data_IF_489213424409
#
_entry.id   IF_489213424409
#
_cell.length_a   1.000
_cell.length_b   1.000
_cell.length_c   1.000
_cell.angle_alpha   90.00
_cell.angle_beta   90.00
_cell.angle_gamma   90.00
#
_symmetry.space_group_name_H-M   'P 1'
#
loop_
_entity.id
_entity.type
_entity.pdbx_description
1 polymer ?
#
# COMPACT_ATOMS: atom_id res chain seq x y z
N UNK A 1 31.72 -5.69 1.71
CA UNK A 1 31.55 -4.16 1.74
C UNK A 1 30.06 -3.29 1.91
N UNK A 2 29.86 -3.37 3.43
CA UNK A 2 28.63 -2.52 3.60
C UNK A 2 28.62 -1.02 3.03
N UNK A 3 27.89 -0.44 2.74
CA UNK A 3 27.93 1.10 2.28
C UNK A 3 26.70 1.52 3.43
N UNK A 4 26.73 2.23 4.39
CA UNK A 4 25.62 2.66 5.57
C UNK A 4 24.51 3.34 4.31
N UNK A 5 23.09 2.76 4.27
CA UNK A 5 21.92 2.95 3.70
C UNK A 5 22.41 4.94 4.37
N UNK A 6 22.59 5.81 3.37
CA UNK A 6 22.50 7.13 3.00
C UNK A 6 20.91 7.25 4.01
N UNK A 7 21.06 8.17 5.05
CA UNK A 7 20.05 8.70 5.85
C UNK A 7 18.86 9.68 4.94
N UNK A 8 18.07 8.86 4.50
CA UNK A 8 17.23 9.85 3.56
C UNK A 8 16.64 11.33 4.17
N UNK A 9 16.97 12.13 3.80
CA UNK A 9 16.46 13.71 4.16
C UNK A 9 15.56 13.44 5.16
N UNK A 10 14.76 14.06 6.10
CA UNK A 10 13.35 14.17 6.89
C UNK A 10 12.43 15.30 5.84
N UNK A 11 11.98 13.89 5.02
CA UNK A 11 11.17 14.63 3.94
C UNK A 11 9.25 14.69 4.58
N UNK A 12 9.51 13.87 5.71
CA UNK A 12 8.24 13.99 6.17
C UNK A 12 8.35 14.54 7.72
N UNK A 13 9.05 15.43 8.08
CA UNK A 13 9.10 16.08 9.13
C UNK A 13 7.76 16.78 9.51
N UNK A 14 7.24 16.37 10.71
CA UNK A 14 6.25 17.27 11.43
C UNK A 14 4.67 16.78 10.97
N UNK A 15 4.91 15.86 9.47
CA UNK A 15 3.87 15.19 8.53
C UNK A 15 3.11 13.89 9.65
N UNK A 16 1.82 13.77 9.16
CA UNK A 16 0.81 12.52 9.77
C UNK A 16 1.00 11.66 8.60
N UNK A 17 0.75 10.26 8.55
CA UNK A 17 0.72 9.24 8.27
C UNK A 17 -0.48 8.31 8.42
N UNK A 18 -0.91 7.62 7.67
CA UNK A 18 -1.97 6.43 7.64
C UNK A 18 -1.30 5.89 6.83
N UNK A 19 -0.78 4.34 7.17
CA UNK A 19 -1.30 2.97 6.53
C UNK A 19 -1.85 1.70 6.74
N UNK A 20 -2.20 1.50 5.88
CA UNK A 20 -3.24 0.28 5.98
C UNK A 20 -2.69 -0.88 5.40
N UNK A 21 -2.39 -2.35 6.10
CA UNK A 21 -1.98 -3.68 6.08
C UNK A 21 -0.90 -3.44 6.72
N UNK A 22 -0.79 -2.49 7.63
CA UNK A 22 0.96 -2.25 8.14
C UNK A 22 1.72 -3.43 9.04
N UNK A 23 0.65 -4.78 9.57
CA UNK A 23 1.32 -5.42 10.52
C UNK A 23 2.19 -6.57 9.69
N UNK A 24 2.48 -6.32 8.06
CA UNK A 24 3.53 -6.95 7.60
C UNK A 24 3.71 -6.67 6.21
N UNK A 25 4.47 -6.93 5.75
CA UNK A 25 4.83 -6.81 4.28
C UNK A 25 5.56 -5.70 3.94
N UNK A 26 4.50 -5.08 2.91
CA UNK A 26 4.96 -3.35 1.89
C UNK A 26 4.41 -2.18 2.87
N UNK A 27 3.43 -2.78 3.45
CA UNK A 27 2.67 -1.99 4.51
C UNK A 27 3.53 -1.22 5.54
N UNK A 28 4.12 -2.54 6.45
CA UNK A 28 5.01 -2.24 7.53
C UNK A 28 6.25 -1.87 7.10
N UNK A 29 6.57 -2.40 5.92
CA UNK A 29 8.01 -1.50 5.47
C UNK A 29 7.72 -0.12 4.66
N UNK A 30 6.55 0.56 4.42
CA UNK A 30 6.15 1.92 4.24
C UNK A 30 6.19 2.47 5.40
N UNK A 31 5.35 1.60 6.61
CA UNK A 31 5.31 2.38 8.06
C UNK A 31 6.80 2.78 8.16
N UNK A 32 7.71 2.24 8.37
CA UNK A 32 8.61 1.54 8.55
C UNK A 32 9.55 3.59 8.14
N UNK A 33 9.49 3.18 6.88
CA UNK A 33 10.17 4.24 5.47
C UNK A 33 10.00 5.52 5.87
N UNK A 34 8.50 5.72 5.98
CA UNK A 34 7.91 6.81 6.23
C UNK A 34 8.37 7.40 7.87
N UNK A 35 8.33 6.94 8.88
CA UNK A 35 8.87 7.17 10.09
C UNK A 35 10.15 7.47 9.69
N UNK A 36 11.17 6.78 9.31
CA UNK A 36 12.76 6.75 9.28
C UNK A 36 12.66 8.18 8.98
N UNK A 37 11.93 8.69 7.45
CA UNK A 37 11.85 10.41 6.83
C UNK A 37 11.33 11.23 8.09
N UNK A 38 10.84 10.65 8.91
CA UNK A 38 10.46 12.13 10.14
C UNK A 38 8.84 12.01 10.06
N UNK A 39 8.03 11.09 9.71
CA UNK A 39 6.21 10.84 9.64
C UNK A 39 6.44 10.56 11.14
N UNK A 40 5.02 11.23 11.69
CA UNK A 40 4.36 10.03 12.44
C UNK A 40 3.58 9.32 11.76
N UNK A 41 3.40 7.87 12.27
CA UNK A 41 2.68 6.59 11.60
C UNK A 41 1.69 6.15 12.33
N UNK A 42 0.32 6.32 11.99
CA UNK A 42 -0.58 5.24 12.67
C UNK A 42 -0.67 4.13 11.63
N UNK A 43 -0.32 2.87 12.30
CA UNK A 43 -0.57 1.91 11.31
C UNK A 43 -1.52 1.07 11.55
N UNK A 44 -2.54 0.48 10.88
CA UNK A 44 -3.44 0.30 10.69
C UNK A 44 -3.42 -1.34 10.09
N UNK A 45 -3.94 -2.58 10.73
CA UNK A 45 -4.35 -3.75 10.58
C UNK A 45 -5.45 -4.61 11.41
N UNK A 46 -5.57 -5.72 11.10
CA UNK A 46 -6.31 -6.67 11.96
C UNK A 46 -5.12 -7.53 13.28
N UNK A 47 -4.34 -7.82 12.57
CA UNK A 47 -3.24 -8.41 12.84
C UNK A 47 -2.45 -7.82 14.16
N UNK A 48 -3.59 -7.42 15.54
CA UNK A 48 -2.77 -7.07 16.38
C UNK A 48 -1.25 -7.20 17.23
N UNK A 49 -0.83 -7.83 17.64
CA UNK A 49 0.30 -8.43 17.96
C UNK A 49 1.16 -7.58 17.56
N UNK A 50 0.58 -8.89 15.68
CA UNK A 50 1.95 -8.38 14.86
C UNK A 50 2.01 -6.49 14.41
N UNK A 51 0.75 -5.86 14.33
CA UNK A 51 0.89 -4.46 14.48
C UNK A 51 1.68 -3.79 15.72
N UNK A 52 1.91 -4.26 16.71
CA UNK A 52 2.38 -3.68 17.68
C UNK A 52 3.74 -3.66 17.82
N UNK A 53 3.95 -5.08 17.41
CA UNK A 53 5.47 -5.64 17.12
C UNK A 53 6.15 -4.06 16.16
N UNK A 54 5.43 -3.79 14.86
CA UNK A 54 6.04 -2.99 14.14
C UNK A 54 6.00 -1.63 14.43
N UNK A 55 5.03 -1.41 15.43
CA UNK A 55 4.66 -0.07 16.01
C UNK A 55 5.98 0.10 16.99
N UNK A 56 6.15 -0.81 17.64
CA UNK A 56 7.54 -0.69 18.58
C UNK A 56 9.14 -0.46 18.06
N UNK A 57 8.95 -1.57 17.30
CA UNK A 57 10.09 -1.43 16.88
C UNK A 57 10.66 0.12 15.40
N UNK A 58 9.20 0.36 15.22
CA UNK A 58 10.10 1.74 14.49
C UNK A 58 10.10 2.64 15.74
N UNK A 59 9.59 2.47 17.05
CA UNK A 59 9.69 3.19 18.11
C UNK A 59 11.28 3.24 18.57
N UNK A 60 12.04 1.99 18.66
CA UNK A 60 13.18 1.65 19.18
C UNK A 60 14.15 1.89 18.41
N UNK A 61 14.12 2.10 16.76
CA UNK A 61 14.39 2.91 15.79
C UNK A 61 14.49 4.67 16.27
N UNK A 62 13.88 4.98 16.81
CA UNK A 62 13.60 6.86 17.03
C UNK A 62 12.45 7.10 16.46
N UNK A 63 11.68 6.35 15.87
CA UNK A 63 10.37 6.99 14.75
C UNK A 63 9.54 7.05 15.97
N UNK A 64 8.11 7.85 15.23
CA UNK A 64 6.78 7.88 16.02
C UNK A 64 6.01 6.97 15.49
N UNK A 65 5.32 6.18 15.83
CA UNK A 65 4.24 5.17 15.47
C UNK A 65 3.25 4.60 16.82
N UNK A 66 2.15 4.39 15.69
CA UNK A 66 1.09 3.61 16.70
C UNK A 66 0.04 3.06 15.95
N UNK A 67 0.12 1.93 16.38
CA UNK A 67 -0.82 0.52 15.86
C UNK A 67 -2.19 0.83 16.13
N UNK A 68 -3.18 0.81 15.47
CA UNK A 68 -4.52 0.89 15.50
C UNK A 68 -5.46 -0.59 14.95
N UNK A 69 -6.05 -1.36 15.98
CA UNK A 69 -6.69 -2.24 15.12
C UNK A 69 -8.04 -1.89 14.32
N UNK A 70 -8.44 -1.80 13.23
CA UNK A 70 -9.08 -1.77 12.55
C UNK A 70 -9.67 -2.58 11.31
N UNK A 71 -10.81 -2.71 10.46
CA UNK A 71 -10.85 -3.22 9.65
C UNK A 71 -11.38 -2.13 8.74
N UNK A 72 -10.70 -2.16 7.19
CA UNK A 72 -10.59 -1.22 6.68
C UNK A 72 -12.11 -1.24 5.62
N UNK A 73 -12.66 -2.40 5.80
CA UNK A 73 -14.32 -2.54 5.29
C UNK A 73 -14.95 -1.99 6.32
N UNK A 74 -15.06 -1.78 7.36
CA UNK A 74 -15.87 -0.70 8.08
C UNK A 74 -15.53 0.44 8.58
N UNK A 75 -17.24 1.19 8.43
CA UNK A 75 -16.67 2.72 8.33
C UNK A 75 -16.59 3.57 9.39
N UNK A 76 -16.84 2.64 10.76
CA UNK A 76 -16.83 3.35 12.22
C UNK A 76 -15.74 3.43 12.63
N UNK A 77 -14.85 2.32 12.08
CA UNK A 77 -13.55 2.15 12.19
C UNK A 77 -12.26 3.08 11.73
N UNK A 78 -13.08 4.08 10.98
CA UNK A 78 -12.38 4.85 10.27
C UNK A 78 -11.67 6.07 11.17
N UNK A 79 -13.13 6.13 12.08
CA UNK A 79 -13.67 7.31 13.23
C UNK A 79 -12.27 7.70 14.46
N UNK A 80 -12.01 5.69 13.99
CA UNK A 80 -10.80 5.42 15.45
C UNK A 80 -9.06 5.79 14.92
N UNK A 81 -9.17 5.22 13.58
CA UNK A 81 -8.28 5.76 13.01
C UNK A 81 -7.76 7.05 12.52
N UNK A 82 -8.75 7.96 12.09
CA UNK A 82 -8.37 9.49 12.00
C UNK A 82 -8.43 9.97 13.39
N UNK A 83 -9.25 9.69 14.81
CA UNK A 83 -8.69 10.25 16.15
C UNK A 83 -7.54 9.98 16.39
N UNK A 84 -6.92 8.62 16.22
CA UNK A 84 -5.46 7.92 16.46
C UNK A 84 -4.53 8.80 15.91
N UNK A 85 -5.01 9.16 14.39
CA UNK A 85 -3.94 10.21 13.58
C UNK A 85 -3.42 11.69 14.43
N UNK A 86 -4.66 12.13 14.79
CA UNK A 86 -4.81 13.33 14.95
C UNK A 86 -4.01 13.59 16.59
N UNK A 87 -3.81 12.59 17.22
CA UNK A 87 -2.90 12.78 18.26
C UNK A 87 -1.35 13.30 17.87
N UNK A 88 -0.83 13.26 16.73
CA UNK A 88 0.24 13.39 16.00
C UNK A 88 -0.32 14.68 15.45
N UNK A 89 -1.64 14.97 14.22
CA UNK A 89 -1.51 16.10 13.83
C UNK A 89 -2.58 15.45 12.58
N UNK A 90 -2.95 16.39 11.93
CA UNK A 90 -3.75 15.73 11.00
C UNK A 90 -3.24 14.97 9.69
N UNK A 91 -3.84 14.63 9.31
CA UNK A 91 -3.47 13.30 8.19
C UNK A 91 -2.94 14.00 7.09
N UNK A 92 -1.50 14.08 6.65
CA UNK A 92 -0.79 14.61 5.44
C UNK A 92 -0.64 13.62 4.73
N UNK A 93 -0.55 12.33 4.62
CA UNK A 93 -0.52 10.97 3.73
C UNK A 93 -1.57 9.87 4.29
N UNK A 94 -2.12 9.08 3.26
CA UNK A 94 -2.72 8.06 3.32
C UNK A 94 -2.05 7.17 2.44
N UNK A 95 -1.75 5.76 3.03
CA UNK A 95 -1.37 4.91 2.25
C UNK A 95 -2.62 3.83 2.54
N UNK A 96 -3.09 3.23 1.25
CA UNK A 96 -3.99 2.36 0.66
C UNK A 96 -3.80 1.17 0.59
N UNK A 97 -3.04 0.49 1.63
CA UNK A 97 -2.46 -1.17 1.40
C UNK A 97 -2.79 -2.30 1.65
N UNK A 98 -4.03 -1.84 2.65
CA UNK A 98 -4.43 -3.32 2.81
C UNK A 98 -5.80 -4.10 1.80
N UNK A 99 -4.84 -5.79 2.03
CA UNK A 99 -5.77 -6.19 0.88
C UNK A 99 -6.00 -7.88 1.22
N UNK A 100 -6.98 -8.11 0.76
CA UNK A 100 -6.88 -9.51 1.16
C UNK A 100 -7.12 -10.34 -0.15
N UNK A 101 -6.50 -12.08 -0.57
CA UNK A 101 -7.40 -12.51 -1.54
C UNK A 101 -7.68 -14.04 -0.92
N UNK A 102 -8.36 -14.36 -1.86
CA UNK A 102 -9.02 -15.98 -1.85
C UNK A 102 -8.94 -16.60 -3.41
N UNK A 103 -7.59 -17.84 -3.59
CA UNK A 103 -7.48 -18.11 -4.84
C UNK A 103 -8.35 -19.49 -5.28
N UNK A 104 -9.51 -19.03 -5.98
CA UNK A 104 -11.01 -19.79 -6.47
C UNK A 104 -10.79 -19.09 -7.86
N UNK A 105 -11.26 -20.26 -8.80
CA UNK A 105 -11.60 -19.57 -10.03
C UNK A 105 -12.97 -19.40 -9.93
N UNK A 106 -13.21 -17.92 -11.25
CA UNK A 106 -14.30 -17.58 -11.71
C UNK A 106 -15.56 -17.92 -10.88
N UNK A 107 -15.66 -19.50 -11.88
CA UNK A 107 -17.47 -20.51 -11.50
C UNK A 107 -17.18 -20.98 -10.54
N UNK A 108 -15.97 -20.88 -9.30
CA UNK A 108 -16.21 -21.36 -7.78
C UNK A 108 -16.41 -21.00 -7.00
N UNK A 109 -15.71 -19.19 -7.51
CA UNK A 109 -15.83 -18.26 -6.27
C UNK A 109 -17.15 -18.19 -5.82
N UNK A 110 -17.44 -18.36 -4.09
CA UNK A 110 -18.59 -18.03 -3.51
C UNK A 110 -18.77 -16.12 -3.40
N UNK A 111 -20.13 -15.75 -3.64
CA UNK A 111 -20.21 -14.26 -3.48
C UNK A 111 -19.75 -13.56 -2.10
N UNK A 112 -19.58 -14.05 -1.38
CA UNK A 112 -19.46 -14.01 0.14
C UNK A 112 -18.21 -13.71 0.00
N UNK A 113 -17.24 -14.63 -0.31
CA UNK A 113 -15.82 -14.38 -0.98
C UNK A 113 -15.40 -13.61 -1.98
N UNK A 114 -16.16 -13.17 -3.29
CA UNK A 114 -15.95 -12.25 -3.84
C UNK A 114 -16.08 -10.89 -3.35
N UNK A 115 -16.93 -10.67 -2.56
CA UNK A 115 -17.85 -9.18 -1.82
C UNK A 115 -16.76 -8.98 -0.84
N UNK A 116 -16.29 -9.68 0.18
CA UNK A 116 -15.62 -9.40 1.23
C UNK A 116 -14.25 -8.81 0.58
N UNK A 117 -13.23 -9.79 -0.73
CA UNK A 117 -12.34 -8.81 -1.45
C UNK A 117 -12.48 -7.31 -1.98
N UNK A 118 -13.49 -7.08 -2.78
CA UNK A 118 -13.93 -5.81 -2.87
C UNK A 118 -14.06 -5.10 -1.90
N UNK A 119 -14.73 -5.54 -0.58
CA UNK A 119 -15.34 -4.59 0.66
C UNK A 119 -13.51 -3.68 1.33
N UNK A 120 -12.83 -4.95 1.21
CA UNK A 120 -11.19 -5.09 2.04
C UNK A 120 -10.79 -3.75 0.96
N UNK A 121 -10.65 -4.42 -0.32
CA UNK A 121 -9.48 -4.08 -1.63
C UNK A 121 -9.55 -2.87 -1.96
N UNK A 122 -10.87 -2.42 -2.56
CA UNK A 122 -11.54 -1.32 -2.60
C UNK A 122 -12.27 -0.74 -1.99
N UNK A 123 -13.70 -1.11 -1.44
CA UNK A 123 -14.21 0.04 -0.73
C UNK A 123 -13.73 0.50 0.75
N UNK A 124 -12.76 -0.01 1.24
CA UNK A 124 -12.29 0.25 2.39
C UNK A 124 -10.86 1.56 1.76
N UNK A 125 -10.43 1.27 1.05
CA UNK A 125 -9.40 2.56 0.28
C UNK A 125 -10.27 3.72 -0.09
N UNK A 126 -11.82 3.73 -0.43
CA UNK A 126 -12.47 4.53 -1.03
C UNK A 126 -12.94 5.27 0.64
N UNK A 127 -13.45 4.24 1.53
CA UNK A 127 -13.84 4.40 3.06
C UNK A 127 -12.49 5.66 3.66
N UNK A 128 -11.26 5.04 3.62
CA UNK A 128 -10.30 5.62 4.46
C UNK A 128 -9.85 7.11 3.53
N UNK A 129 -10.36 7.01 2.42
CA UNK A 129 -9.59 8.15 1.47
C UNK A 129 -10.98 9.08 1.96
N UNK A 130 -12.23 9.28 2.03
CA UNK A 130 -13.40 10.00 2.96
C UNK A 130 -13.19 10.31 4.18
N UNK A 131 -12.58 9.49 5.01
CA UNK A 131 -12.30 9.62 6.46
C UNK A 131 -11.37 10.91 6.34
N UNK A 132 -10.42 10.70 5.60
CA UNK A 132 -9.43 11.56 5.58
C UNK A 132 -9.13 12.74 4.89
N UNK A 133 -10.21 12.75 3.82
CA UNK A 133 -10.28 13.99 2.87
C UNK A 133 -10.37 15.20 3.52
N UNK A 134 -10.94 15.81 4.76
CA UNK A 134 -11.14 17.15 5.17
C UNK A 134 -9.37 17.84 5.91
N UNK A 135 -8.67 16.67 6.70
CA UNK A 135 -7.49 16.88 6.74
C UNK A 135 -6.50 16.74 5.74
N UNK A 136 -6.87 15.97 4.78
CA UNK A 136 -5.84 15.48 3.39
C UNK A 136 -5.91 16.86 2.71
N UNK A 137 -7.05 18.00 2.00
CA UNK A 137 -7.71 19.18 1.67
C UNK A 137 -6.38 20.15 2.08
N UNK A 138 -6.81 20.56 3.61
CA UNK A 138 -6.28 21.50 4.10
C UNK A 138 -4.69 21.64 4.31
N UNK A 139 -3.86 19.73 4.56
CA UNK A 139 -2.77 19.67 4.27
C UNK A 139 -2.36 19.76 2.93
N UNK A 140 -2.69 20.02 1.87
CA UNK A 140 -2.54 19.61 0.54
C UNK A 140 -1.85 17.91 0.45
N UNK A 141 -2.16 17.10 0.98
CA UNK A 141 -2.15 15.83 1.70
C UNK A 141 -1.88 14.95 0.03
N UNK A 142 -1.32 13.80 0.25
CA UNK A 142 -0.79 12.99 -0.45
C UNK A 142 -1.36 11.24 -0.21
N UNK A 143 -2.15 10.88 -1.13
CA UNK A 143 -2.68 9.27 -1.29
C UNK A 143 -1.81 8.25 -2.14
N UNK A 144 -1.56 7.64 -1.77
CA UNK A 144 -0.81 6.20 -2.52
C UNK A 144 -2.05 5.27 -2.23
N UNK A 145 -2.54 4.59 -3.60
CA UNK A 145 -2.99 3.48 -3.67
C UNK A 145 -2.06 2.10 -3.93
N UNK A 146 -2.05 0.96 -3.01
CA UNK A 146 -1.49 -0.35 -3.68
C UNK A 146 -1.89 -1.26 -4.62
N UNK A 147 -2.48 -0.63 -5.71
CA UNK A 147 -2.98 -2.05 -6.70
C UNK A 147 -2.05 -3.29 -6.65
N UNK A 148 -1.49 -3.93 -7.63
CA UNK A 148 -0.89 -4.92 -8.36
C UNK A 148 -0.89 -5.04 -10.12
N UNK A 149 0.33 -5.69 -10.29
CA UNK A 149 0.06 -6.13 -11.77
C UNK A 149 -1.24 -6.58 -12.11
N UNK A 150 -1.69 -7.49 -11.14
CA UNK A 150 -2.51 -8.22 -11.72
C UNK A 150 -3.90 -7.03 -11.77
N UNK A 151 -3.92 -5.88 -12.09
CA UNK A 151 -4.89 -4.90 -13.08
C UNK A 151 -4.72 -4.91 -13.97
N UNK A 152 -3.77 -5.91 -14.74
CA UNK A 152 -3.29 -5.14 -16.20
C UNK A 152 -2.95 -7.00 -16.46
N UNK A 153 -2.87 -7.83 -16.08
CA UNK A 153 -2.69 -9.26 -15.99
C UNK A 153 -3.47 -10.13 -15.63
N UNK A 154 -4.12 -11.15 -16.47
CA UNK A 154 -4.94 -12.00 -15.58
C UNK A 154 -3.94 -13.33 -15.13
N UNK A 155 -4.34 -13.69 -13.59
CA UNK A 155 -3.45 -14.57 -13.20
C UNK A 155 -4.54 -15.41 -13.16
N UNK A 156 -4.66 -16.82 -13.71
CA UNK A 156 -6.00 -17.67 -12.71
C UNK A 156 -5.87 -17.75 -11.55
N UNK A 157 -7.31 -18.19 -10.81
CA UNK A 157 -7.96 -18.31 -9.43
C UNK A 157 -7.86 -17.13 -8.79
N UNK A 158 -7.77 -15.80 -9.39
CA UNK A 158 -7.60 -14.43 -8.79
C UNK A 158 -9.08 -13.53 -9.21
N UNK A 159 -10.03 -13.69 -9.40
CA UNK A 159 -10.70 -12.86 -10.06
C UNK A 159 -11.32 -11.24 -9.57
N UNK A 160 -11.61 -11.85 -8.46
CA UNK A 160 -11.83 -10.43 -7.59
C UNK A 160 -10.74 -9.35 -6.76
N UNK A 161 -9.98 -10.25 -6.73
CA UNK A 161 -8.50 -9.80 -6.53
C UNK A 161 -8.22 -8.63 -7.54
N UNK A 162 -7.85 -9.11 -8.63
CA UNK A 162 -7.71 -8.42 -10.03
C UNK A 162 -8.62 -7.40 -9.92
N UNK A 163 -10.03 -7.75 -10.12
CA UNK A 163 -11.15 -6.81 -10.39
C UNK A 163 -11.08 -5.47 -9.42
N UNK A 164 -10.69 -6.19 -8.19
CA UNK A 164 -10.31 -4.75 -7.31
C UNK A 164 -9.42 -3.98 -7.51
N UNK A 165 -8.08 -4.97 -8.12
CA UNK A 165 -7.11 -4.22 -8.37
C UNK A 165 -7.27 -3.37 -9.36
N UNK A 166 -7.89 -3.83 -10.71
CA UNK A 166 -7.80 -2.95 -11.59
C UNK A 166 -8.83 -1.72 -11.51
N UNK A 167 -9.49 -1.32 -10.62
CA UNK A 167 -10.72 -0.78 -9.97
C UNK A 167 -9.98 0.09 -9.11
N UNK A 168 -8.91 -0.02 -8.63
CA UNK A 168 -7.93 1.34 -7.93
C UNK A 168 -7.42 2.07 -8.61
N UNK A 169 -7.07 1.97 -9.68
CA UNK A 169 -6.47 2.24 -11.08
C UNK A 169 -7.29 3.52 -11.28
N UNK A 170 -8.29 3.19 -11.57
CA UNK A 170 -9.68 3.92 -11.86
C UNK A 170 -9.98 4.71 -11.07
N UNK A 171 -10.40 4.22 -10.05
CA UNK A 171 -10.54 5.38 -8.97
C UNK A 171 -8.85 6.26 -8.60
N UNK A 172 -8.09 6.32 -8.79
CA UNK A 172 -7.04 6.81 -8.59
C UNK A 172 -7.12 7.93 -9.42
N UNK A 173 -7.54 7.60 -10.87
CA UNK A 173 -7.86 8.52 -11.32
C UNK A 173 -8.68 9.52 -11.74
N UNK A 174 -9.74 9.11 -10.91
CA UNK A 174 -11.11 9.89 -11.06
C UNK A 174 -10.41 10.71 -9.79
N UNK A 175 -10.25 10.43 -8.60
CA UNK A 175 -9.75 11.00 -7.15
C UNK A 175 -8.68 12.12 -7.91
N UNK A 176 -7.80 12.26 -8.11
CA UNK A 176 -7.06 12.66 -8.83
C UNK A 176 -7.60 14.55 -9.25
N UNK A 177 -8.39 13.82 -10.46
CA UNK A 177 -9.02 15.17 -10.94
C UNK A 177 -9.89 15.32 -9.74
N UNK A 178 -10.99 14.94 -9.35
CA UNK A 178 -12.10 15.38 -8.66
C UNK A 178 -11.50 16.24 -7.63
N UNK A 179 -10.20 16.31 -6.97
CA UNK A 179 -9.90 16.31 -5.51
C UNK A 179 -8.68 17.53 -5.99
N UNK A 180 -7.69 17.45 -7.02
CA UNK A 180 -6.69 18.38 -7.62
C UNK A 180 -7.20 19.85 -7.88
N UNK A 181 -6.51 20.98 -6.96
CA UNK A 181 -5.38 20.46 -6.63
C UNK A 181 -4.79 20.88 -5.14
N UNK A 182 -5.54 20.20 -4.69
CA UNK A 182 -5.47 20.54 -3.18
C UNK A 182 -4.97 18.69 -2.55
N UNK A 183 -5.44 18.03 -3.29
CA UNK A 183 -4.62 16.05 -2.90
C UNK A 183 -4.54 15.78 -4.21
N UNK A 184 -3.33 15.30 -3.86
CA UNK A 184 -2.69 14.37 -4.93
C UNK A 184 -3.04 13.02 -4.53
N UNK A 185 -3.24 11.92 -5.52
CA UNK A 185 -3.64 10.76 -5.59
C UNK A 185 -3.00 9.96 -6.58
N UNK A 186 -2.29 9.27 -6.30
CA UNK A 186 -1.51 7.98 -7.35
C UNK A 186 -1.28 6.90 -6.74
N UNK A 187 -1.18 5.62 -7.54
CA UNK A 187 -1.31 4.54 -7.32
C UNK A 187 0.29 3.82 -7.78
N UNK A 188 0.37 2.58 -6.81
CA UNK A 188 1.89 1.96 -7.11
C UNK A 188 1.47 0.16 -7.56
N UNK A 189 1.61 -0.37 -8.55
CA UNK A 189 1.83 -1.40 -9.47
C UNK A 189 2.37 -2.36 -8.69
N UNK A 190 2.97 -3.03 -7.64
CA UNK A 190 3.58 -4.11 -7.19
C UNK A 190 3.51 -5.50 -8.25
N UNK A 191 5.22 -6.01 -8.28
CA UNK A 191 5.04 -6.87 -9.33
C UNK A 191 5.06 -8.40 -7.79
N UNK A 192 5.85 -9.45 -8.37
CA UNK A 192 6.25 -10.47 -7.44
C UNK A 192 7.08 -10.17 -6.54
N UNK A 193 6.57 -9.56 -4.90
CA UNK A 193 7.59 -8.66 -4.00
C UNK A 193 7.10 -9.85 -2.65
N UNK A 194 8.59 -10.28 -2.42
CA UNK A 194 9.13 -11.41 -1.29
C UNK A 194 8.15 -11.08 -0.04
N UNK A 195 7.22 -11.57 0.48
CA UNK A 195 6.46 -11.29 1.66
C UNK A 195 5.88 -12.65 2.25
N UNK A 196 5.45 -12.44 2.78
CA UNK A 196 4.51 -14.09 3.90
C UNK A 196 3.63 -14.63 3.03
N UNK A 197 3.13 -13.61 1.70
CA UNK A 197 2.11 -14.71 1.06
C UNK A 197 2.71 -15.28 -0.08
N UNK A 198 3.79 -15.76 -0.24
CA UNK A 198 4.75 -16.25 -1.12
C UNK A 198 5.22 -17.68 0.09
N UNK A 199 4.97 -17.62 1.35
CA UNK A 199 5.15 -18.76 2.57
C UNK A 199 4.02 -20.27 1.56
N UNK A 200 3.42 -19.76 0.82
CA UNK A 200 2.12 -20.97 0.63
C UNK A 200 2.54 -21.32 -0.72
N UNK A 201 3.40 -20.73 -1.59
CA UNK A 201 3.68 -21.11 -2.75
C UNK A 201 5.20 -22.12 -2.88
N UNK A 202 4.61 -22.96 -4.23
CA UNK A 202 5.74 -23.93 -4.11
C UNK A 202 7.14 -23.49 -4.39
N UNK A 203 8.28 -23.98 -4.29
CA UNK A 203 9.48 -23.50 -4.66
C UNK A 203 9.71 -23.25 -6.15
N UNK A 204 9.25 -24.21 -7.02
CA UNK A 204 9.19 -24.04 -8.64
C UNK A 204 8.54 -23.17 -8.65
N UNK A 205 7.06 -22.82 -8.49
CA UNK A 205 6.05 -21.61 -8.52
C UNK A 205 7.07 -20.44 -8.20
N UNK A 206 7.90 -20.45 -7.53
CA UNK A 206 8.28 -19.00 -6.81
C UNK A 206 9.82 -18.83 -8.02
N UNK A 207 10.22 -20.06 -8.26
CA UNK A 207 11.40 -20.01 -9.28
C UNK A 207 10.82 -19.47 -10.87
N UNK A 208 9.82 -20.11 -10.92
CA UNK A 208 9.08 -19.57 -12.15
C UNK A 208 8.61 -18.16 -12.40
N UNK A 209 8.08 -17.71 -10.81
CA UNK A 209 7.93 -16.36 -10.93
C UNK A 209 9.19 -15.11 -10.76
N UNK A 210 10.29 -15.54 -10.49
CA UNK A 210 11.19 -14.90 -10.65
C UNK A 210 11.61 -14.86 -12.01
N UNK A 211 11.86 -16.21 -12.99
CA UNK A 211 12.09 -16.24 -14.16
C UNK A 211 11.46 -15.29 -15.05
N UNK A 212 10.37 -14.94 -14.79
CA UNK A 212 9.25 -14.26 -15.19
C UNK A 212 9.47 -12.51 -15.83
N UNK A 213 10.74 -12.19 -14.11
CA UNK A 213 10.88 -10.47 -14.70
C UNK A 213 12.31 -10.14 -14.57
N UNK A 214 12.70 -9.32 -15.81
CA UNK A 214 13.59 -8.66 -16.55
C UNK A 214 15.06 -9.03 -14.92
N UNK A 215 14.73 -8.40 -13.98
CA UNK A 215 15.95 -8.36 -12.86
C UNK A 215 16.30 -9.84 -12.44
N UNK A 216 15.55 -10.67 -12.58
CA UNK A 216 15.77 -12.15 -12.22
C UNK A 216 15.91 -11.82 -10.88
N UNK A 217 14.74 -12.33 -9.73
CA UNK A 217 14.84 -11.98 -8.19
C UNK A 217 13.94 -11.41 -8.20
N UNK A 218 13.29 -11.40 -6.70
CA UNK A 218 11.91 -11.01 -6.06
C UNK A 218 11.96 -9.52 -6.18
N UNK A 219 11.06 -8.58 -5.84
CA UNK A 219 11.43 -7.66 -5.01
C UNK A 219 11.12 -7.95 -3.86
N UNK A 220 11.70 -6.40 -2.86
CA UNK A 220 11.80 -6.22 -1.92
C UNK A 220 10.61 -5.27 -0.94
N UNK A 221 9.82 -5.92 0.12
CA UNK A 221 8.96 -4.87 0.76
C UNK A 221 9.63 -3.42 1.01
N UNK A 222 10.83 -3.44 1.02
CA UNK A 222 11.09 -2.06 0.84
C UNK A 222 11.48 -0.92 -0.09
N UNK A 223 11.59 -1.94 -1.78
CA UNK A 223 11.70 -1.47 -3.01
C UNK A 223 10.03 -0.75 -3.41
N UNK A 224 9.36 -1.04 -2.92
CA UNK A 224 7.90 -0.61 -3.32
C UNK A 224 7.77 0.47 -2.41
N UNK A 225 8.20 0.27 -0.59
CA UNK A 225 7.92 1.15 0.23
C UNK A 225 9.02 2.45 -0.14
N UNK A 226 9.85 2.28 -0.96
CA UNK A 226 10.61 3.38 -1.66
C UNK A 226 9.61 4.55 -2.34
N UNK A 227 8.87 3.78 -3.44
CA UNK A 227 7.85 4.32 -4.59
C UNK A 227 6.62 4.93 -4.12
N UNK A 228 6.58 4.29 -2.92
CA UNK A 228 5.15 4.97 -1.91
C UNK A 228 5.73 5.98 -1.31
N UNK A 229 7.27 6.56 -0.66
CA UNK A 229 7.73 7.44 -0.12
C UNK A 229 7.70 8.25 -1.19
N UNK A 230 8.22 8.11 -2.13
CA UNK A 230 8.19 9.37 -3.32
C UNK A 230 7.33 9.70 -4.08
N UNK A 231 5.93 9.11 -4.42
CA UNK A 231 4.53 9.17 -4.91
C UNK A 231 3.91 10.35 -3.68
N UNK A 232 4.46 10.15 -2.25
CA UNK A 232 3.37 10.70 -0.93
C UNK A 232 4.59 11.80 -0.58
N UNK A 233 5.77 12.58 -0.96
CA UNK A 233 6.52 13.39 -0.78
C UNK A 233 6.48 14.46 -1.77
N UNK A 234 6.87 15.88 -1.32
CA UNK A 234 6.56 17.08 -2.37
C UNK A 234 7.73 17.35 -3.61
N UNK A 235 8.46 16.17 -3.61
CA UNK A 235 9.00 15.96 -4.64
C UNK A 235 8.33 15.19 -5.88
N UNK A 236 7.12 14.88 -5.85
CA UNK A 236 6.20 14.41 -6.67
C UNK A 236 5.12 15.07 -6.76
N UNK A 237 5.41 16.63 -6.29
CA UNK A 237 4.30 17.90 -6.08
C UNK A 237 3.17 17.78 -7.51
N UNK A 238 4.02 17.50 -9.08
CA UNK A 238 3.25 17.46 -10.05
C UNK A 238 3.26 16.24 -10.40
N UNK A 239 2.85 15.65 -9.95
CA UNK A 239 2.33 13.86 -10.17
C UNK A 239 1.40 13.36 -9.38
N UNK A 240 0.30 13.34 -9.70
CA UNK A 240 -1.15 12.63 -9.60
C UNK A 240 -2.10 12.36 -10.62
N UNK A 241 -2.83 11.19 -10.45
CA UNK A 241 -3.63 10.45 -11.43
C UNK A 241 -2.70 9.09 -12.28
N UNK A 242 -1.66 9.31 -12.03
CA UNK A 242 -0.73 8.11 -11.81
C UNK A 242 -0.41 6.83 -11.66
N UNK A 243 -0.43 5.79 -12.24
CA UNK A 243 0.27 4.29 -11.39
C UNK A 243 1.85 3.91 -11.99
N UNK A 244 2.62 3.97 -10.86
CA UNK A 244 3.95 3.93 -10.80
C UNK A 244 4.19 2.03 -10.75
N UNK A 245 4.77 1.65 -12.02
CA UNK A 245 4.67 0.27 -12.00
C UNK A 245 6.57 -0.64 -10.96
N UNK A 246 6.26 -1.14 -10.52
CA UNK A 246 7.40 -1.83 -9.61
C UNK A 246 6.99 -3.42 -9.68
N UNK A 247 7.75 -3.79 -10.47
CA UNK A 247 7.79 -5.15 -10.38
C UNK A 247 8.70 -5.87 -11.23
N UNK A 248 10.08 -5.38 -10.93
CA UNK A 248 11.29 -5.70 -11.61
C UNK A 248 11.22 -5.99 -13.38
N UNK A 249 10.47 -5.72 -14.11
CA UNK A 249 10.38 -5.54 -15.32
C UNK A 249 9.18 -6.52 -15.81
N UNK A 250 8.30 -7.80 -15.03
CA UNK A 250 7.42 -8.74 -14.95
C UNK A 250 6.42 -8.58 -16.09
N UNK A 251 5.90 -7.34 -16.28
CA UNK A 251 4.71 -6.83 -17.18
C UNK A 251 5.27 -6.50 -18.49
N UNK A 252 6.29 -6.44 -18.75
CA UNK A 252 6.84 -6.41 -20.04
C UNK A 252 7.65 -6.69 -20.41
N UNK A 253 8.40 -8.31 -19.64
CA UNK A 253 8.76 -9.79 -20.78
C UNK A 253 8.52 -10.12 -21.49
N UNK A 254 8.76 -10.49 -22.47
CA UNK A 254 7.97 -11.17 -23.75
C UNK A 254 8.89 -12.50 -23.64
N UNK A 255 8.77 -13.60 -23.14
CA UNK A 255 9.27 -14.83 -23.98
C UNK A 255 9.57 -14.69 -25.35
N UNK A 256 10.83 -14.50 -25.78
CA UNK A 256 10.92 -14.38 -27.19
C UNK A 256 10.51 -16.48 -27.72
N UNK A 257 10.60 -16.80 -28.73
CA UNK A 257 10.73 -18.19 -29.20
C UNK A 257 12.16 -18.42 -29.37
#
# INVERSE_FOLDING_TARGET
MDQPLRRHGARFDGRTAVVTGAASGIGAATAARLAEEGAAVVLVDLAEERGEVVAERIGEDGGRARFVTADVAVEEDWARVVAAAHSYGPVDVLVSNAFTVDVTPAHEMSLPSWQRQLDVNLTGSFLGFRAALPDLRDRRGAVVLTSSVHAHKGIPGHPAYAASKGALLSLCAQLAVEYGPEVRVNAVVPGPILTAAWDRVTPEDRERSVAETAVRRFGSPEEVAAAIAFLSADEASYITGTSLVVDGGWSVVKASA
#
